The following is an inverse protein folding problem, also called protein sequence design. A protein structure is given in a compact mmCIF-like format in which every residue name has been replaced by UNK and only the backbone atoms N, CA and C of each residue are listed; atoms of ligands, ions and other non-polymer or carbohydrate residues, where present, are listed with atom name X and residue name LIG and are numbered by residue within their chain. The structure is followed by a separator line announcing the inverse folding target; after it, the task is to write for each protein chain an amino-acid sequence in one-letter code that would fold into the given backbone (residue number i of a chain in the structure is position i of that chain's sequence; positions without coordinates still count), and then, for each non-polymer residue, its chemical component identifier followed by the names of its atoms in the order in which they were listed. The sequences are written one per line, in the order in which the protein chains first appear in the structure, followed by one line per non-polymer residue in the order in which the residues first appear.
data_IF_721859788304
#
_entry.id   IF_721859788304
#
_cell.length_a   1.000
_cell.length_b   1.000
_cell.length_c   1.000
_cell.angle_alpha   90.00
_cell.angle_beta   90.00
_cell.angle_gamma   90.00
#
_symmetry.space_group_name_H-M   'P 1'
#
loop_
_entity.id
_entity.type
_entity.pdbx_description
1 polymer ?
#
# COMPACT_ATOMS: atom_id res chain seq x y z
N UNK A 1 18.89 39.82 -30.45
CA UNK A 1 17.70 39.83 -29.29
C UNK A 1 17.40 38.45 -28.90
N UNK A 2 17.76 38.01 -28.14
CA UNK A 2 16.61 36.57 -27.32
C UNK A 2 16.39 37.21 -26.20
N UNK A 3 15.01 36.88 -26.12
CA UNK A 3 14.52 36.95 -24.70
C UNK A 3 14.20 35.63 -24.02
N UNK A 4 14.75 35.65 -22.89
CA UNK A 4 14.89 34.64 -22.12
C UNK A 4 13.63 34.79 -21.10
N UNK A 5 12.12 34.13 -21.44
CA UNK A 5 11.34 33.80 -20.61
C UNK A 5 11.19 32.74 -19.77
N UNK A 6 12.18 33.39 -18.64
CA UNK A 6 11.30 32.78 -17.30
C UNK A 6 10.09 32.40 -16.62
N UNK A 7 9.88 31.77 -16.87
CA UNK A 7 8.50 31.00 -16.38
C UNK A 7 9.02 31.21 -14.42
N UNK A 8 8.29 32.19 -13.92
CA UNK A 8 7.93 31.39 -12.87
C UNK A 8 6.72 31.04 -12.54
N UNK A 9 7.06 30.12 -11.81
CA UNK A 9 5.77 28.74 -11.20
C UNK A 9 5.59 29.34 -9.77
N UNK A 10 4.90 30.02 -9.60
CA UNK A 10 4.37 30.47 -8.78
C UNK A 10 4.00 29.06 -7.53
N UNK A 11 4.54 28.93 -6.47
CA UNK A 11 3.96 28.06 -5.39
C UNK A 11 2.81 28.34 -5.40
N UNK A 12 1.46 28.16 -5.35
CA UNK A 12 0.34 28.42 -4.96
C UNK A 12 0.44 27.40 -3.07
N UNK A 13 0.57 27.74 -1.92
CA UNK A 13 0.43 27.89 -0.30
C UNK A 13 -1.03 27.50 -0.32
N UNK A 14 -1.41 26.40 -0.06
CA UNK A 14 -3.01 26.05 0.68
C UNK A 14 -2.95 27.14 1.82
N UNK A 15 -4.34 28.10 1.49
CA UNK A 15 -4.71 29.05 2.93
C UNK A 15 -4.92 28.12 4.18
N UNK A 16 -4.69 29.06 5.28
CA UNK A 16 -5.31 28.43 6.61
C UNK A 16 -6.10 28.03 6.68
N UNK A 17 -7.20 28.45 5.42
CA UNK A 17 -8.52 27.99 5.67
C UNK A 17 -9.08 26.30 4.77
N UNK A 18 -8.16 25.99 4.12
CA UNK A 18 -7.83 25.20 3.12
C UNK A 18 -7.32 23.97 4.25
N UNK A 19 -5.96 24.44 5.16
CA UNK A 19 -5.43 23.28 6.04
C UNK A 19 -6.46 23.07 7.06
N UNK A 20 -7.17 24.12 7.37
CA UNK A 20 -8.18 23.69 8.42
C UNK A 20 -9.56 22.48 8.38
N UNK A 21 -9.93 23.13 7.08
CA UNK A 21 -10.46 22.08 6.51
C UNK A 21 -10.30 20.44 5.99
N UNK A 22 -9.12 20.59 6.07
CA UNK A 22 -8.53 19.39 5.77
C UNK A 22 -8.46 18.44 6.86
N UNK A 23 -7.84 19.34 7.77
CA UNK A 23 -7.69 18.52 8.82
C UNK A 23 -8.71 18.18 9.75
N UNK A 24 -10.27 19.04 9.91
CA UNK A 24 -11.29 18.72 10.06
C UNK A 24 -11.60 17.81 9.28
N UNK A 25 -11.55 17.36 7.96
CA UNK A 25 -12.12 16.27 7.19
C UNK A 25 -11.54 15.23 7.93
N UNK A 26 -9.83 14.93 7.94
CA UNK A 26 -9.06 14.42 8.90
C UNK A 26 -9.78 13.39 9.92
N UNK A 27 -9.72 14.41 10.54
CA UNK A 27 -10.33 14.03 12.15
C UNK A 27 -11.71 13.48 12.34
N UNK A 28 -12.84 13.76 11.49
CA UNK A 28 -14.13 12.90 11.18
C UNK A 28 -13.60 11.96 10.39
N UNK A 29 -12.70 11.53 9.42
CA UNK A 29 -12.10 10.13 9.03
C UNK A 29 -11.61 9.44 9.57
N UNK A 30 -10.72 9.81 10.65
CA UNK A 30 -10.01 8.73 11.65
C UNK A 30 -11.19 8.45 12.72
N UNK A 31 -12.36 9.25 12.97
CA UNK A 31 -12.94 8.71 13.62
C UNK A 31 -14.12 7.57 12.76
N UNK A 32 -14.73 7.74 11.93
CA UNK A 32 -14.55 6.57 11.01
C UNK A 32 -14.36 5.45 10.56
N UNK A 33 -13.42 5.73 10.75
CA UNK A 33 -12.04 4.38 10.64
C UNK A 33 -11.98 3.27 11.78
N UNK A 34 -12.83 3.43 12.57
CA UNK A 34 -12.83 2.51 13.84
C UNK A 34 -13.74 1.85 14.26
N UNK A 35 -14.63 0.98 12.97
CA UNK A 35 -15.57 0.71 13.26
C UNK A 35 -15.43 -0.84 12.62
N UNK A 36 -14.56 -1.78 12.89
CA UNK A 36 -14.06 -3.10 12.91
C UNK A 36 -13.27 -3.24 14.24
N UNK A 37 -14.09 -3.26 15.16
CA UNK A 37 -13.09 -3.67 16.40
C UNK A 37 -13.20 -5.23 16.44
N UNK A 38 -12.39 -5.84 16.81
CA UNK A 38 -11.62 -6.82 17.48
C UNK A 38 -12.73 -7.12 18.47
N UNK A 39 -13.04 -8.28 19.23
CA UNK A 39 -13.48 -9.26 20.50
C UNK A 39 -12.95 -8.38 21.79
N UNK A 40 -11.81 -8.06 21.17
CA UNK A 40 -11.14 -6.76 22.71
C UNK A 40 -11.08 -5.40 22.74
N UNK A 41 -11.96 -5.40 21.42
CA UNK A 41 -12.36 -3.41 21.26
C UNK A 41 -11.01 -3.10 20.49
N UNK A 42 -9.98 -3.22 20.29
CA UNK A 42 -9.10 -3.16 19.19
C UNK A 42 -9.52 -2.89 17.92
N UNK A 43 -9.60 -2.19 17.59
CA UNK A 43 -9.47 -1.86 15.56
C UNK A 43 -8.16 -3.02 15.42
N UNK A 44 -9.02 -3.95 14.39
CA UNK A 44 -8.41 -4.77 13.66
C UNK A 44 -7.70 -4.40 12.24
N UNK A 45 -8.62 -4.06 11.91
CA UNK A 45 -8.09 -3.14 10.58
C UNK A 45 -8.99 -1.45 10.46
N UNK A 46 -8.31 -0.35 9.62
CA UNK A 46 -8.92 0.55 9.53
C UNK A 46 -9.04 0.61 7.89
N UNK A 47 -9.94 0.98 7.94
CA UNK A 47 -10.52 1.23 6.57
C UNK A 47 -10.79 3.00 6.58
N UNK A 48 -9.90 3.87 5.41
CA UNK A 48 -9.65 5.04 5.47
C UNK A 48 -9.81 5.53 4.11
N UNK A 49 -10.90 6.61 3.42
CA UNK A 49 -10.78 7.19 2.12
C UNK A 49 -9.61 7.92 1.95
N UNK A 50 -8.64 7.76 0.87
CA UNK A 50 -7.50 7.87 0.77
C UNK A 50 -7.64 9.03 -0.62
N UNK A 51 -8.44 8.32 -1.27
CA UNK A 51 -8.37 8.79 -2.68
C UNK A 51 -9.75 9.22 -3.24
N UNK A 52 -10.36 9.66 -4.11
CA UNK A 52 -11.76 10.02 -4.90
C UNK A 52 -11.01 8.87 -5.68
N UNK A 53 -12.47 8.20 -6.31
CA UNK A 53 -12.34 7.04 -7.27
C UNK A 53 -11.93 7.80 -8.51
N UNK A 54 -12.05 8.38 -8.85
CA UNK A 54 -11.33 9.03 -10.23
C UNK A 54 -10.17 9.41 -10.26
N UNK A 55 -9.52 9.60 -8.97
CA UNK A 55 -8.00 9.83 -8.34
C UNK A 55 -7.62 8.42 -8.58
N UNK A 56 -8.23 7.98 -7.86
CA UNK A 56 -7.67 6.19 -8.08
C UNK A 56 -7.15 5.65 -9.51
N UNK A 57 -8.45 5.78 -10.14
CA UNK A 57 -8.36 5.16 -11.78
C UNK A 57 -7.48 6.54 -12.45
N UNK A 58 -6.84 7.23 -12.31
CA UNK A 58 -6.05 8.13 -12.79
C UNK A 58 -4.29 7.00 -12.25
N UNK A 59 -4.26 6.84 -11.06
CA UNK A 59 -3.25 6.48 -10.31
C UNK A 59 -2.89 4.99 -11.21
N UNK A 60 -4.07 4.31 -11.50
CA UNK A 60 -4.18 2.73 -11.55
C UNK A 60 -3.69 2.74 -13.02
N UNK A 61 -3.77 3.82 -14.55
CA UNK A 61 -4.05 4.05 -16.04
C UNK A 61 -2.51 4.52 -15.66
N UNK A 62 -1.60 5.40 -14.85
CA UNK A 62 -0.26 5.39 -14.38
C UNK A 62 0.47 3.80 -14.31
N UNK A 63 0.40 3.05 -13.59
CA UNK A 63 0.72 1.91 -13.23
C UNK A 63 0.99 0.56 -14.06
N UNK A 64 -0.27 0.29 -15.66
CA UNK A 64 -0.80 -0.25 -16.42
C UNK A 64 0.31 0.43 -17.42
N UNK A 65 0.76 2.20 -17.73
CA UNK A 65 1.82 2.90 -18.51
C UNK A 65 3.00 2.35 -18.17
N UNK A 66 3.40 1.88 -17.19
CA UNK A 66 4.74 0.86 -16.60
C UNK A 66 4.84 -0.51 -16.61
N UNK A 67 3.99 -0.95 -17.78
CA UNK A 67 3.82 -2.71 -17.93
C UNK A 67 5.07 -2.83 -18.20
N UNK A 68 6.11 -2.28 -18.93
CA UNK A 68 7.68 -2.76 -19.03
C UNK A 68 8.57 -2.87 -17.55
N UNK A 69 7.77 -2.44 -16.70
CA UNK A 69 8.14 -2.45 -15.32
C UNK A 69 8.31 -3.28 -14.37
N UNK A 70 7.05 -4.09 -14.93
CA UNK A 70 6.20 -5.10 -14.16
C UNK A 70 7.41 -6.49 -13.81
N UNK A 71 7.28 -6.67 -12.96
CA UNK A 71 8.08 -7.84 -12.39
C UNK A 71 7.12 -9.47 -11.75
N UNK A 72 7.10 -10.16 -12.79
CA UNK A 72 6.31 -11.43 -13.20
C UNK A 72 6.53 -11.95 -11.54
N UNK A 73 5.55 -12.37 -10.45
CA UNK A 73 6.04 -13.12 -9.41
C UNK A 73 5.54 -14.78 -9.40
N UNK A 74 5.15 -15.14 -10.66
CA UNK A 74 4.50 -16.65 -10.52
C UNK A 74 4.12 -16.58 -11.99
N UNK A 75 3.03 -17.62 -11.63
CA UNK A 75 2.79 -18.56 -13.34
C UNK A 75 1.99 -17.25 -14.12
N UNK A 76 2.52 -16.05 -14.04
CA UNK A 76 1.72 -15.09 -15.33
C UNK A 76 0.51 -14.67 -15.01
N UNK A 77 0.19 -14.54 -13.23
CA UNK A 77 -1.44 -13.87 -13.15
C UNK A 77 -0.88 -12.54 -11.57
N UNK A 78 0.15 -12.74 -11.45
CA UNK A 78 0.94 -11.64 -10.46
C UNK A 78 2.15 -11.03 -10.37
N UNK A 79 2.13 -9.56 -10.73
CA UNK A 79 3.12 -8.69 -10.92
C UNK A 79 3.05 -7.58 -9.81
N UNK A 80 4.92 -7.06 -9.75
CA UNK A 80 4.85 -6.17 -8.36
C UNK A 80 5.61 -5.07 -9.95
N UNK A 81 5.51 -3.60 -9.18
CA UNK A 81 6.18 -2.70 -9.34
C UNK A 81 7.09 -2.53 -8.23
N UNK A 82 8.21 -2.46 -8.00
CA UNK A 82 8.94 -2.41 -6.57
C UNK A 82 9.39 -3.59 -6.15
N UNK A 83 10.68 -3.07 -5.07
CA UNK A 83 11.68 -3.92 -4.56
C UNK A 83 10.20 -4.62 -3.66
N UNK A 84 9.74 -5.74 -3.49
CA UNK A 84 9.25 -6.73 -2.76
C UNK A 84 10.10 -7.15 -1.64
N UNK A 85 9.49 -6.68 -0.42
CA UNK A 85 10.38 -7.38 0.87
C UNK A 85 9.82 -8.97 0.88
N UNK A 86 8.23 -9.21 0.55
CA UNK A 86 7.71 -10.42 0.87
C UNK A 86 8.81 -11.73 -0.73
N UNK A 87 8.60 -11.18 -1.62
CA UNK A 87 9.12 -12.24 -2.72
C UNK A 87 10.32 -11.97 -3.01
N UNK A 88 11.66 -10.49 -2.86
CA UNK A 88 12.90 -10.28 -3.07
C UNK A 88 13.65 -10.51 -1.97
N UNK A 89 13.29 -10.76 -0.95
CA UNK A 89 13.86 -11.16 0.11
C UNK A 89 13.77 -12.16 0.75
N UNK A 90 12.35 -12.83 0.57
CA UNK A 90 11.81 -13.77 1.95
C UNK A 90 12.07 -15.34 0.89
N UNK A 91 11.48 -14.85 -0.33
CA UNK A 91 11.45 -15.99 -0.83
C UNK A 91 12.87 -16.54 -1.62
N UNK A 92 13.37 -15.53 -2.02
CA UNK A 92 14.59 -15.60 -2.70
C UNK A 92 16.02 -15.31 -1.53
N UNK A 93 15.82 -15.98 -0.90
CA UNK A 93 17.09 -15.25 0.12
C UNK A 93 18.25 -14.23 -0.05
N UNK A 94 17.58 -13.14 -0.48
CA UNK A 94 18.47 -12.37 -1.17
C UNK A 94 18.58 -11.18 -0.87
N UNK A 95 18.74 -11.16 0.52
CA UNK A 95 19.27 -9.30 0.84
C UNK A 95 19.87 -8.82 -0.04
N UNK A 96 20.95 -9.10 -0.45
CA UNK A 96 21.63 -8.44 -1.75
C UNK A 96 21.05 -8.00 -2.67
N UNK A 97 19.89 -8.60 -3.78
CA UNK A 97 19.32 -8.66 -4.58
C UNK A 97 18.20 -7.72 -4.07
N UNK A 98 17.10 -7.89 -3.33
CA UNK A 98 16.05 -7.09 -2.99
C UNK A 98 16.53 -5.21 -2.84
N UNK A 99 18.02 -5.33 -1.98
CA UNK A 99 18.39 -3.66 -1.49
C UNK A 99 18.83 -3.43 -3.10
N UNK A 100 19.71 -4.13 -3.93
CA UNK A 100 19.92 -3.71 -5.33
C UNK A 100 18.70 -3.51 -6.23
N UNK A 101 17.66 -4.01 -5.87
CA UNK A 101 16.36 -4.03 -6.73
C UNK A 101 15.83 -2.77 -6.32
N UNK A 102 15.79 -2.48 -5.53
CA UNK A 102 15.29 -1.31 -4.60
C UNK A 102 15.86 0.42 -4.74
N UNK A 103 17.18 0.28 -4.99
CA UNK A 103 18.40 1.32 -5.32
C UNK A 103 18.03 1.70 -6.92
N UNK A 104 17.58 0.40 -7.79
CA UNK A 104 16.83 0.67 -9.01
C UNK A 104 15.99 1.39 -9.45
N UNK A 105 15.09 0.95 -8.69
CA UNK A 105 13.57 1.04 -9.20
C UNK A 105 12.78 2.17 -8.20
N UNK A 106 13.43 2.45 -7.43
CA UNK A 106 12.63 4.01 -6.07
C UNK A 106 12.94 4.84 -7.15
N UNK A 107 13.99 5.36 -7.97
CA UNK A 107 13.84 6.83 -8.57
C UNK A 107 12.69 6.95 -9.58
N UNK A 108 12.53 5.79 -10.43
CA UNK A 108 11.18 5.74 -11.16
C UNK A 108 9.84 5.74 -10.39
N UNK A 109 10.03 5.07 -9.57
CA UNK A 109 8.70 5.02 -8.31
C UNK A 109 8.40 6.52 -8.02
N UNK A 110 9.59 7.13 -7.09
CA UNK A 110 9.09 8.50 -6.47
C UNK A 110 8.90 9.29 -7.81
N UNK A 111 9.56 8.89 -9.19
CA UNK A 111 9.53 10.26 -10.26
C UNK A 111 7.89 9.61 -10.53
N UNK A 112 7.14 8.43 -10.73
CA UNK A 112 5.83 8.53 -11.49
C UNK A 112 4.65 8.83 -10.19
N UNK A 113 4.93 8.71 -8.98
CA UNK A 113 3.99 8.26 -7.93
C UNK A 113 4.29 9.24 -6.26
N UNK A 114 5.62 10.22 -6.60
CA UNK A 114 5.53 10.72 -5.86
C UNK A 114 4.54 11.58 -4.89
N UNK A 115 3.58 12.11 -5.26
CA UNK A 115 2.07 12.60 -5.29
C UNK A 115 1.59 11.61 -4.10
N UNK A 116 1.01 10.54 -4.61
CA UNK A 116 0.78 9.04 -4.07
C UNK A 116 1.16 8.93 -2.97
N UNK A 117 2.64 8.51 -3.42
CA UNK A 117 3.56 7.83 -2.06
C UNK A 117 3.23 9.07 -0.71
N UNK A 118 3.97 10.61 -1.38
CA UNK A 118 3.50 11.45 -0.26
C UNK A 118 2.07 11.89 0.84
N UNK A 119 0.85 11.41 0.18
CA UNK A 119 -0.43 11.54 0.82
C UNK A 119 -0.45 10.50 1.50
N UNK A 120 0.19 9.52 1.00
CA UNK A 120 0.13 7.77 1.80
C UNK A 120 1.10 8.10 3.31
N UNK A 121 1.97 8.44 3.28
CA UNK A 121 3.22 8.55 4.27
C UNK A 121 2.20 10.06 5.14
N UNK A 122 1.74 11.02 4.94
CA UNK A 122 1.10 11.46 5.15
C UNK A 122 0.15 11.04 6.19
N UNK A 123 -0.61 10.57 5.64
CA UNK A 123 -1.90 9.63 6.22
C UNK A 123 -1.73 8.92 7.24
N UNK A 124 -0.45 7.89 7.32
CA UNK A 124 0.03 7.29 8.09
C UNK A 124 0.49 8.16 9.23
N UNK A 125 1.81 8.96 9.17
CA UNK A 125 2.10 9.94 9.62
C UNK A 125 0.75 10.43 10.67
N UNK A 126 -0.43 10.82 10.11
CA UNK A 126 -0.88 11.29 11.16
C UNK A 126 -1.85 10.45 12.19
N UNK A 127 -2.38 9.07 11.53
CA UNK A 127 -2.84 8.11 12.08
C UNK A 127 -1.92 7.44 13.88
N UNK A 128 -0.63 7.64 12.98
CA UNK A 128 0.29 7.39 14.36
C UNK A 128 1.00 8.65 15.59
N UNK A 129 0.51 9.53 14.92
CA UNK A 129 0.72 11.05 15.49
C UNK A 129 2.37 11.14 15.77
N UNK A 130 2.68 10.82 14.31
CA UNK A 130 4.18 10.69 13.86
C UNK A 130 4.66 11.04 12.43
N UNK A 131 6.19 11.78 12.71
CA UNK A 131 7.03 12.08 11.18
C UNK A 131 6.95 10.35 10.48
N UNK A 132 6.44 10.17 9.46
CA UNK A 132 6.20 9.05 8.42
C UNK A 132 7.40 9.23 7.26
N UNK A 133 8.69 8.53 7.14
CA UNK A 133 9.31 8.35 6.58
C UNK A 133 9.50 7.22 5.47
N UNK A 134 10.30 6.79 4.78
CA UNK A 134 10.33 5.79 3.83
C UNK A 134 11.59 5.56 4.44
N UNK A 135 11.96 3.96 4.66
CA UNK A 135 13.09 3.05 5.30
C UNK A 135 13.82 2.79 4.35
N UNK A 136 15.28 3.84 5.07
CA UNK A 136 16.67 4.14 4.55
C UNK A 136 16.67 2.71 3.80
N UNK A 137 17.29 2.79 2.79
CA UNK A 137 17.82 1.77 1.87
C UNK A 137 16.44 0.52 1.47
N UNK A 138 15.19 0.60 1.75
CA UNK A 138 14.39 -0.27 1.37
C UNK A 138 13.85 0.05 0.70
N UNK A 139 12.82 -0.88 -0.15
CA UNK A 139 12.03 -0.74 -1.32
C UNK A 139 10.98 0.73 -1.30
N UNK A 140 10.68 1.55 -2.00
CA UNK A 140 9.33 2.36 -1.97
C UNK A 140 7.93 1.60 -1.45
N UNK A 141 6.83 2.07 -1.38
CA UNK A 141 5.80 1.57 -1.23
C UNK A 141 5.93 1.44 -2.91
N UNK A 142 5.50 -0.22 -3.16
CA UNK A 142 5.14 -0.91 -4.50
C UNK A 142 3.99 -1.05 -4.93
N UNK A 143 3.98 -1.56 -5.80
CA UNK A 143 2.49 -2.17 -6.74
C UNK A 143 2.34 -3.69 -6.76
N UNK A 144 1.29 -4.27 -6.42
CA UNK A 144 0.67 -5.64 -6.35
C UNK A 144 -0.41 -5.46 -7.82
N UNK A 145 -0.23 -6.66 -8.58
CA UNK A 145 -0.79 -6.58 -9.87
C UNK A 145 -1.12 -7.47 -10.13
N UNK A 146 -2.68 -7.85 -10.09
CA UNK A 146 -3.33 -9.39 -10.51
C UNK A 146 -4.40 -8.74 -11.38
N UNK A 147 -3.27 -9.73 -12.57
CA UNK A 147 -4.02 -9.74 -13.92
C UNK A 147 -4.70 -10.92 -14.60
N UNK A 148 -5.91 -11.10 -14.33
CA UNK A 148 -7.18 -12.69 -14.39
C UNK A 148 -7.20 -12.12 -15.78
N UNK A 149 -6.53 -11.94 -17.13
CA UNK A 149 -6.56 -12.13 -18.05
C UNK A 149 -5.51 -13.40 -19.28
N UNK A 150 -5.29 -13.99 -18.02
CA UNK A 150 -4.94 -15.40 -18.65
C UNK A 150 -5.54 -16.80 -18.00
N UNK A 151 -5.51 -17.96 -18.63
CA UNK A 151 -6.75 -19.09 -18.12
C UNK A 151 -6.67 -19.41 -16.69
N UNK A 152 -5.54 -18.82 -15.88
CA UNK A 152 -5.50 -19.17 -14.47
C UNK A 152 -6.24 -18.71 -13.78
N UNK A 153 -7.22 -19.03 -13.27
CA UNK A 153 -8.07 -18.75 -12.60
C UNK A 153 -7.78 -18.69 -11.22
N UNK A 154 -7.31 -18.38 -10.05
CA UNK A 154 -7.04 -19.22 -8.93
C UNK A 154 -8.73 -19.08 -7.81
N UNK A 155 -8.88 -20.09 -8.06
CA UNK A 155 -10.52 -20.45 -7.38
C UNK A 155 -10.33 -20.12 -5.90
N UNK A 156 -9.05 -19.95 -5.28
CA UNK A 156 -8.98 -19.41 -3.70
C UNK A 156 -8.42 -18.27 -3.21
N UNK A 157 -8.26 -17.72 -4.03
CA UNK A 157 -7.15 -16.13 -3.59
C UNK A 157 -5.82 -17.00 -3.64
N UNK A 158 -4.90 -15.70 -3.01
CA UNK A 158 -3.70 -16.05 -2.30
C UNK A 158 -3.36 -17.07 -1.09
N UNK A 159 -2.39 -17.40 -1.13
CA UNK A 159 -2.19 -18.41 0.15
C UNK A 159 -2.33 -17.51 1.32
N UNK A 160 -3.16 -18.15 2.19
CA UNK A 160 -3.76 -17.99 3.83
C UNK A 160 -1.90 -17.35 4.68
N UNK A 161 -1.66 -16.24 4.92
CA UNK A 161 -0.24 -15.65 5.81
C UNK A 161 -0.32 -15.05 6.84
N UNK A 162 0.29 -14.23 7.63
CA UNK A 162 0.57 -13.17 8.07
C UNK A 162 1.90 -12.82 7.67
N UNK A 163 1.79 -11.55 7.96
CA UNK A 163 2.90 -10.11 7.23
C UNK A 163 4.08 -10.55 8.70
N UNK A 164 5.14 -10.70 8.18
CA UNK A 164 6.30 -11.18 9.07
C UNK A 164 7.74 -10.38 7.99
N UNK A 165 7.35 -9.42 7.32
CA UNK A 165 8.63 -8.94 6.81
C UNK A 165 9.93 -8.29 7.72
N UNK A 166 9.34 -7.60 8.03
CA UNK A 166 9.77 -6.60 8.99
C UNK A 166 11.02 -7.50 9.82
N UNK A 167 10.91 -9.09 10.14
CA UNK A 167 11.65 -10.02 10.95
C UNK A 167 13.01 -9.86 9.76
N UNK A 168 12.98 -9.62 8.60
CA UNK A 168 14.40 -9.97 7.94
C UNK A 168 15.08 -8.64 7.54
N UNK A 169 14.70 -7.33 7.41
CA UNK A 169 15.06 -5.97 6.76
C UNK A 169 16.04 -5.74 8.04
N UNK A 170 17.32 -4.92 7.35
CA UNK A 170 18.13 -4.39 8.05
C UNK A 170 18.10 -3.22 8.74
N UNK A 171 17.43 -3.33 9.81
CA UNK A 171 17.20 -2.32 10.85
C UNK A 171 18.45 -0.82 11.16
N UNK A 172 18.14 -0.12 11.13
CA UNK A 172 19.07 0.90 11.49
C UNK A 172 19.22 0.96 13.30
N UNK A 173 17.73 0.64 13.79
CA UNK A 173 17.56 1.15 14.94
C UNK A 173 16.43 0.41 15.65
N UNK A 174 15.88 0.15 17.01
CA UNK A 174 14.89 -0.88 17.35
C UNK A 174 13.45 0.06 17.00
N UNK A 175 12.66 -1.48 16.58
CA UNK A 175 11.25 -1.00 16.33
C UNK A 175 10.17 -1.82 16.91
N UNK A 176 9.08 -1.05 16.77
CA UNK A 176 7.79 -1.56 17.25
C UNK A 176 6.54 -1.33 16.63
N UNK A 177 5.29 -2.40 16.83
CA UNK A 177 4.51 -2.09 16.20
C UNK A 177 4.07 -2.25 14.95
N UNK A 178 5.09 -3.01 14.28
CA UNK A 178 4.70 -3.24 12.87
C UNK A 178 3.19 -3.27 11.82
N UNK A 179 3.32 -3.14 10.73
CA UNK A 179 1.69 -3.08 10.41
C UNK A 179 2.38 -3.33 8.60
N UNK A 180 0.67 -3.25 7.97
CA UNK A 180 0.65 -3.53 7.18
C UNK A 180 -0.52 -2.52 6.06
N UNK A 181 -0.17 -2.45 4.87
CA UNK A 181 -1.45 -1.23 4.55
C UNK A 181 -1.50 -1.76 3.01
N UNK A 182 -2.96 -1.59 2.42
CA UNK A 182 -2.65 -1.88 0.62
C UNK A 182 -4.06 -0.35 0.59
N UNK A 183 -3.36 0.38 -0.23
CA UNK A 183 -4.42 1.07 -1.14
C UNK A 183 -5.09 0.82 -2.44
N UNK A 184 -6.58 0.25 -2.70
CA UNK A 184 -6.72 -0.38 -3.84
C UNK A 184 -7.17 1.32 -4.76
N UNK A 185 -6.44 1.18 -6.05
CA UNK A 185 -6.40 1.93 -6.61
C UNK A 185 -7.64 1.14 -8.04
N UNK A 186 -7.21 0.19 -8.54
CA UNK A 186 -8.12 -0.68 -9.54
C UNK A 186 -8.91 -1.60 -8.65
N UNK A 187 -9.99 -2.04 -9.25
CA UNK A 187 -10.34 -3.25 -8.17
C UNK A 187 -11.38 -3.93 -9.70
N UNK A 188 -11.29 -5.24 -9.45
CA UNK A 188 -12.33 -6.06 -10.34
C UNK A 188 -13.90 -5.68 -10.38
N UNK A 189 -14.59 -5.52 -11.14
CA UNK A 189 -16.26 -5.73 -10.66
C UNK A 189 -16.91 -6.54 -9.64
N UNK A 190 -17.12 -5.87 -8.40
CA UNK A 190 -17.89 -6.95 -7.57
C UNK A 190 -16.72 -7.43 -6.36
N UNK A 191 -14.95 -7.53 -6.39
CA UNK A 191 -14.51 -8.20 -5.42
C UNK A 191 -13.13 -7.31 -5.53
N UNK A 192 -12.64 -8.22 -4.84
CA UNK A 192 -10.87 -7.73 -4.70
C UNK A 192 -10.09 -7.21 -3.46
N UNK A 193 -11.01 -7.86 -2.37
CA UNK A 193 -11.08 -7.67 -0.98
C UNK A 193 -9.93 -8.63 -0.05
N UNK A 194 -10.17 -8.89 1.53
CA UNK A 194 -9.53 -9.35 1.77
C UNK A 194 -10.60 -10.27 2.88
N UNK A 195 -9.88 -11.65 3.15
CA UNK A 195 -10.28 -13.11 3.59
C UNK A 195 -9.74 -12.89 5.11
N UNK A 196 -10.15 -12.67 6.15
CA UNK A 196 -9.58 -12.84 6.89
C UNK A 196 -9.65 -13.24 8.33
N UNK A 197 -9.06 -14.69 9.61
CA UNK A 197 -9.72 -14.99 10.32
C UNK A 197 -9.25 -14.22 11.81
N UNK A 198 -10.41 -14.41 12.22
CA UNK A 198 -10.32 -14.51 14.07
C UNK A 198 -10.30 -14.99 15.04
N UNK A 199 -9.89 -15.18 15.97
CA UNK A 199 -9.49 -16.99 16.90
C UNK A 199 -8.65 -17.71 16.57
N UNK A 200 -7.64 -17.42 15.36
CA UNK A 200 -6.95 -18.60 15.14
C UNK A 200 -7.38 -20.02 13.99
N UNK A 201 -8.20 -19.22 13.04
CA UNK A 201 -8.68 -20.06 11.45
C UNK A 201 -9.77 -20.38 12.19
N UNK A 202 -10.24 -20.50 13.27
CA UNK A 202 -11.88 -20.76 13.42
C UNK A 202 -13.16 -19.91 12.27
N UNK A 203 -13.27 -18.98 12.52
CA UNK A 203 -13.64 -18.01 11.74
C UNK A 203 -13.34 -16.85 10.48
N UNK A 204 -13.74 -17.18 8.99
CA UNK A 204 -13.64 -16.78 7.96
C UNK A 204 -14.18 -15.45 8.10
N UNK A 205 -13.41 -14.02 8.10
CA UNK A 205 -14.48 -12.83 7.55
C UNK A 205 -14.21 -12.50 6.23
N UNK A 206 -15.32 -11.30 5.76
CA UNK A 206 -14.90 -10.94 4.33
C UNK A 206 -14.88 -9.22 4.75
N UNK A 207 -13.75 -8.62 4.60
CA UNK A 207 -13.75 -6.85 4.18
C UNK A 207 -13.95 -6.86 2.56
N UNK A 208 -14.69 -6.48 1.88
CA UNK A 208 -14.34 -5.64 0.52
C UNK A 208 -13.71 -4.42 0.73
N UNK A 209 -12.98 -4.32 -0.37
CA UNK A 209 -12.15 -3.26 -0.55
C UNK A 209 -13.15 -2.39 -1.36
N UNK A 210 -12.92 -1.44 -1.10
CA UNK A 210 -13.24 0.28 -1.99
C UNK A 210 -12.04 1.03 -2.67
N UNK A 211 -12.43 1.24 -3.88
CA UNK A 211 -11.55 1.95 -4.96
C UNK A 211 -11.52 3.11 -4.24
N UNK A 212 -9.79 3.94 -4.18
CA UNK A 212 -9.60 5.17 -3.17
C UNK A 212 -9.40 4.32 -1.98
N UNK A 213 -9.54 3.82 -1.24
CA UNK A 213 -9.82 3.33 0.28
C UNK A 213 -8.10 2.70 0.16
N UNK A 214 -7.48 3.14 1.38
CA UNK A 214 -6.21 2.85 2.55
C UNK A 214 -6.63 1.83 3.47
N UNK A 215 -6.17 0.52 3.44
CA UNK A 215 -6.60 -0.91 4.66
C UNK A 215 -5.30 -0.64 5.10
N UNK A 216 -5.49 -0.43 6.70
CA UNK A 216 -4.34 -0.55 7.89
C UNK A 216 -4.50 -1.39 8.53
N UNK A 217 -3.57 -2.54 8.90
CA UNK A 217 -3.63 -3.29 9.69
C UNK A 217 -2.16 -3.59 10.40
N UNK A 218 -2.51 -4.61 11.31
CA UNK A 218 -1.23 -5.28 12.07
C UNK A 218 -0.31 -5.75 11.64
N UNK A 219 -1.31 -6.60 10.43
CA UNK A 219 -0.63 -7.88 9.61
C UNK A 219 -0.57 -9.03 10.67
N UNK A 220 -0.24 -9.38 12.00
CA UNK A 220 -0.48 -10.08 12.77
C UNK A 220 -1.78 -11.44 12.52
N UNK A 221 -2.74 -11.20 11.96
CA UNK A 221 -3.77 -12.11 12.10
C UNK A 221 -3.76 -12.89 10.64
N UNK A 222 -4.40 -14.03 10.21
CA UNK A 222 -4.33 -15.30 9.23
C UNK A 222 -5.13 -14.27 8.61
N UNK A 223 -4.78 -13.96 7.17
CA UNK A 223 -5.41 -13.41 5.74
C UNK A 223 -5.29 -13.41 4.50
N UNK A 224 -5.39 -13.32 3.48
CA UNK A 224 -5.28 -13.54 2.11
C UNK A 224 -5.90 -12.47 1.24
N UNK A 225 -5.75 -12.33 0.02
CA UNK A 225 -6.71 -11.44 -0.98
C UNK A 225 -7.44 -12.63 -1.37
N UNK A 226 -8.75 -12.27 -1.05
CA UNK A 226 -9.75 -13.28 -0.91
C UNK A 226 -10.07 -13.48 -2.88
N UNK A 227 -10.71 -14.58 -2.70
CA UNK A 227 -10.64 -15.49 -3.85
C UNK A 227 -11.83 -14.24 -5.08
N UNK A 228 -11.34 -13.73 -6.07
CA UNK A 228 -12.49 -13.13 -7.09
C UNK A 228 -13.85 -14.42 -6.94
N UNK A 229 -15.37 -13.56 -7.25
CA UNK A 229 -16.62 -14.38 -6.99
C UNK A 229 -17.30 -14.26 -8.58
N UNK A 230 -16.38 -13.81 -9.31
CA UNK A 230 -16.64 -13.17 -11.13
C UNK A 230 -16.18 -14.04 -12.27
N UNK A 231 -16.92 -13.83 -13.23
CA UNK A 231 -16.48 -14.47 -14.51
C UNK A 231 -15.72 -13.21 -15.09
N UNK A 232 -15.66 -11.98 -14.66
CA UNK A 232 -14.61 -11.43 -15.41
C UNK A 232 -13.40 -11.01 -15.76
N UNK A 233 -12.55 -10.84 -16.96
CA UNK A 233 -11.61 -11.08 -17.06
C UNK A 233 -11.14 -9.60 -17.44
N UNK A 234 -12.07 -8.45 -17.63
CA UNK A 234 -11.91 -7.29 -18.04
C UNK A 234 -10.72 -6.10 -17.06
N UNK A 235 -10.68 -6.26 -15.97
CA UNK A 235 -9.73 -5.06 -14.74
C UNK A 235 -8.89 -6.12 -14.38
N UNK A 236 -7.49 -5.61 -13.75
CA UNK A 236 -6.71 -6.26 -13.00
C UNK A 236 -7.24 -5.42 -11.53
N UNK A 237 -6.27 -6.19 -11.11
CA UNK A 237 -6.27 -5.58 -9.09
C UNK A 237 -5.68 -5.09 -9.25
N UNK A 238 -5.62 -3.76 -8.86
CA UNK A 238 -4.33 -2.48 -8.90
C UNK A 238 -4.33 -2.66 -7.34
N UNK A 239 -3.01 -2.47 -6.60
CA UNK A 239 -3.17 -1.85 -5.04
C UNK A 239 -1.49 -1.32 -4.84
N UNK A 240 -1.71 -0.16 -4.47
CA UNK A 240 -0.46 0.31 -3.57
C UNK A 240 -0.51 -0.58 -2.51
N UNK A 241 0.73 -0.75 -2.13
CA UNK A 241 0.64 -1.42 -0.99
C UNK A 241 2.56 -1.41 -0.28
N UNK A 242 2.23 -1.43 1.08
CA UNK A 242 4.04 -1.31 1.99
C UNK A 242 3.28 -1.70 2.93
N UNK A 243 4.62 -2.11 4.07
CA UNK A 243 4.53 -2.37 5.70
C UNK A 243 5.16 -1.09 6.23
N UNK A 244 5.35 -1.07 7.39
CA UNK A 244 5.83 -0.19 7.95
C UNK A 244 5.83 -0.12 9.95
N UNK A 245 6.79 0.23 10.34
CA UNK A 245 6.93 0.33 11.99
C UNK A 245 7.51 1.25 12.62
N UNK A 246 7.07 1.49 13.68
CA UNK A 246 7.90 2.75 14.51
C UNK A 246 8.58 2.42 14.92
N UNK A 247 9.87 3.82 14.79
CA UNK A 247 11.44 3.56 14.95
C UNK A 247 11.71 3.82 16.64
N UNK A 248 11.88 2.92 17.36
CA UNK A 248 12.08 3.81 19.05
C UNK A 248 12.57 5.10 19.03
N UNK A 249 14.37 5.05 18.69
CA UNK A 249 15.42 6.17 18.52
C UNK A 249 14.73 7.27 18.12
N UNK A 250 14.23 7.36 17.48
CA UNK A 250 13.46 8.51 16.43
C UNK A 250 12.43 9.00 16.52
N UNK A 251 11.50 7.91 16.90
CA UNK A 251 10.48 8.56 17.42
C UNK A 251 9.57 8.58 16.20
N UNK A 252 9.80 8.13 14.77
CA UNK A 252 9.04 8.11 13.27
C UNK A 252 8.21 6.97 13.10
N UNK A 253 7.75 6.88 12.30
CA UNK A 253 6.87 5.79 11.70
C UNK A 253 8.15 5.48 9.92
N UNK A 254 8.61 4.33 9.68
CA UNK A 254 9.31 4.15 8.71
C UNK A 254 8.21 3.24 7.65
N UNK A 255 8.19 3.23 6.40
CA UNK A 255 7.45 2.23 5.81
C UNK A 255 8.78 1.91 4.56
N UNK A 256 7.90 0.59 4.41
CA UNK A 256 8.63 0.01 2.83
C UNK A 256 8.00 -1.19 1.99
N UNK A 257 8.23 -1.34 1.29
CA UNK A 257 7.60 -2.69 0.42
C UNK A 257 8.06 -3.78 0.31
#
# INVERSE_FOLDING_TARGET
MTGDGKANGTCIHPTDEEQASKEAAWTALAEEARTTASPTGEPLILDIPLLKPEQAAIEAEKVKHLRDHWISRGEGTFWTIGASTYNDLIVSDGHATYYQVAEQVNPMIEGAFGPLLGLTRSVIGKIYNRECIDLPFAGLMGFHIFDSSGDDRREEGSNIHTDEPFQRLLWTEPFSKPFSFTVALELPDGDGGLDYWVDGEQYRRYLPYETGHMYLHTGRFPHRIAAPTWPSNEKPRITLQGHGAILEDTNRVAVYF
#
